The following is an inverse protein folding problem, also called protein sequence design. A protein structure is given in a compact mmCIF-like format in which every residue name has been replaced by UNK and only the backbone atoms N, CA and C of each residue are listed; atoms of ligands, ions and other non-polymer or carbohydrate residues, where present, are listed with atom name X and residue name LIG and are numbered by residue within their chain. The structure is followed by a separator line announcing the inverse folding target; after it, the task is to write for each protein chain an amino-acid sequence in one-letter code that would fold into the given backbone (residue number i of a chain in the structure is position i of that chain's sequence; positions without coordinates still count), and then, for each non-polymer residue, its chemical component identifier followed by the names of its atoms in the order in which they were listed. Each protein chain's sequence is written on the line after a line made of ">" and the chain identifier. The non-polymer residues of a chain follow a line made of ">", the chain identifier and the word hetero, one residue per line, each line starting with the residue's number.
data_IF_842094620157
#
_entry.id   IF_842094620157
#
_cell.length_a   1.000
_cell.length_b   1.000
_cell.length_c   1.000
_cell.angle_alpha   90.00
_cell.angle_beta   90.00
_cell.angle_gamma   90.00
#
_symmetry.space_group_name_H-M   'P 1'
#
loop_
_entity.id
_entity.type
_entity.pdbx_description
1 polymer ?
#
# COMPACT_ATOMS: atom_id res chain seq x y z
N UNK A 1 -28.74 21.00 -5.90
CA UNK A 1 -28.66 19.54 -6.10
C UNK A 1 -26.65 19.78 -6.05
N UNK A 2 -26.45 18.60 -5.65
CA UNK A 2 -25.14 18.33 -5.26
C UNK A 2 -24.66 17.43 -6.52
N UNK A 3 -23.90 17.85 -7.19
CA UNK A 3 -23.28 17.03 -8.10
C UNK A 3 -22.02 16.68 -7.80
N UNK A 4 -21.72 15.40 -7.20
CA UNK A 4 -20.55 14.76 -6.87
C UNK A 4 -19.73 13.99 -7.90
N UNK A 5 -18.26 14.91 -7.70
CA UNK A 5 -17.39 14.60 -7.90
C UNK A 5 -16.75 13.66 -7.01
N UNK A 6 -15.59 12.59 -6.86
CA UNK A 6 -15.14 11.56 -6.16
C UNK A 6 -15.45 11.66 -4.28
N UNK A 7 -15.35 10.47 -4.37
CA UNK A 7 -16.03 9.35 -3.27
C UNK A 7 -15.43 10.41 -1.85
N UNK A 8 -16.01 11.34 -1.60
CA UNK A 8 -14.81 11.62 -0.18
C UNK A 8 -16.51 11.90 0.86
N UNK A 9 -16.21 11.20 1.90
CA UNK A 9 -17.26 10.18 2.26
C UNK A 9 -17.92 11.48 3.69
N UNK A 10 -16.88 12.14 3.99
CA UNK A 10 -16.77 14.12 4.36
C UNK A 10 -18.08 14.84 3.90
N UNK A 11 -17.89 14.64 2.82
CA UNK A 11 -18.80 15.36 1.60
C UNK A 11 -20.23 14.96 1.58
N UNK A 12 -19.86 13.45 1.52
CA UNK A 12 -21.34 13.04 1.38
C UNK A 12 -21.97 12.77 3.01
N UNK A 13 -21.30 12.77 3.68
CA UNK A 13 -21.76 12.65 5.43
C UNK A 13 -22.86 14.53 5.45
N UNK A 14 -21.89 15.20 5.24
CA UNK A 14 -22.37 16.80 5.40
C UNK A 14 -23.70 17.04 4.41
N UNK A 15 -23.24 16.28 2.78
CA UNK A 15 -24.67 16.61 2.28
C UNK A 15 -26.09 15.94 2.83
N UNK A 16 -25.55 14.77 3.22
CA UNK A 16 -26.82 13.96 4.04
C UNK A 16 -27.26 14.50 5.18
N UNK A 17 -26.64 15.62 6.19
CA UNK A 17 -27.13 15.94 7.16
C UNK A 17 -27.87 17.17 6.68
N UNK A 18 -27.10 18.28 5.87
CA UNK A 18 -27.77 19.43 5.27
C UNK A 18 -29.46 18.80 4.52
N UNK A 19 -29.43 17.83 3.84
CA UNK A 19 -31.22 17.39 3.02
C UNK A 19 -31.66 17.09 4.50
N UNK A 20 -31.05 16.72 5.24
CA UNK A 20 -32.06 16.73 6.76
C UNK A 20 -32.76 17.69 7.03
N UNK A 21 -31.98 18.87 7.09
CA UNK A 21 -32.45 20.12 7.53
C UNK A 21 -33.15 20.91 6.69
N UNK A 22 -32.61 20.18 5.55
CA UNK A 22 -33.71 20.94 4.21
C UNK A 22 -35.36 20.44 4.31
N UNK A 23 -35.61 18.85 4.89
CA UNK A 23 -36.65 18.25 5.34
C UNK A 23 -36.98 18.58 6.45
N UNK A 24 -36.92 18.99 7.43
CA UNK A 24 -36.97 19.48 8.62
C UNK A 24 -37.66 20.65 8.44
N UNK A 25 -37.38 21.78 7.68
CA UNK A 25 -37.66 23.09 7.78
C UNK A 25 -39.03 23.14 6.49
N UNK A 26 -38.86 21.38 6.11
CA UNK A 26 -40.06 21.68 5.04
C UNK A 26 -40.86 21.22 5.86
N UNK A 27 -41.03 20.41 6.89
CA UNK A 27 -41.81 19.39 7.88
C UNK A 27 -42.29 20.71 9.19
N UNK A 28 -41.88 21.29 9.32
CA UNK A 28 -41.95 22.56 10.50
C UNK A 28 -43.06 23.68 9.65
N UNK A 29 -42.94 23.84 8.32
CA UNK A 29 -43.52 24.84 7.36
C UNK A 29 -44.99 24.04 7.53
N UNK A 30 -44.63 22.66 6.82
CA UNK A 30 -46.21 21.77 6.80
C UNK A 30 -46.73 21.80 8.31
N UNK A 31 -46.59 21.77 9.28
CA UNK A 31 -47.16 21.57 10.66
C UNK A 31 -47.94 22.79 10.99
N UNK A 32 -47.72 24.32 10.34
CA UNK A 32 -47.61 25.10 10.65
C UNK A 32 -49.18 25.57 9.54
N UNK A 33 -48.71 25.17 8.56
CA UNK A 33 -50.21 25.19 7.32
C UNK A 33 -51.30 24.52 7.49
N UNK A 34 -50.64 22.73 8.27
CA UNK A 34 -52.14 21.65 8.46
C UNK A 34 -53.01 22.35 9.12
N UNK A 35 -52.96 22.57 10.21
CA UNK A 35 -54.39 23.57 10.38
C UNK A 35 -55.03 24.54 9.58
N UNK A 36 -54.51 25.06 8.72
CA UNK A 36 -55.14 25.68 7.71
C UNK A 36 -55.87 25.04 6.60
N UNK A 37 -55.45 23.94 6.49
CA UNK A 37 -56.40 22.80 5.04
C UNK A 37 -57.23 22.06 5.77
N UNK A 38 -57.74 21.84 7.24
CA UNK A 38 -58.47 20.84 8.03
C UNK A 38 -59.76 21.58 8.18
N UNK A 39 -61.05 21.11 7.69
CA UNK A 39 -62.07 20.66 8.43
C UNK A 39 -62.46 19.24 9.39
N UNK A 40 -61.93 19.57 10.77
CA UNK A 40 -62.77 19.16 11.98
C UNK A 40 -62.33 17.58 12.16
N UNK A 41 -61.90 16.59 11.28
CA UNK A 41 -61.69 15.50 11.01
C UNK A 41 -60.31 14.61 10.85
N UNK A 42 -59.27 15.21 10.87
CA UNK A 42 -58.17 13.70 10.90
C UNK A 42 -56.67 14.02 12.07
N UNK A 43 -57.39 13.79 13.61
CA UNK A 43 -55.93 13.79 14.00
C UNK A 43 -54.76 12.71 13.20
N UNK A 44 -55.42 12.03 12.52
CA UNK A 44 -54.03 11.02 11.51
C UNK A 44 -53.01 12.06 11.06
N UNK A 45 -52.87 12.87 10.91
CA UNK A 45 -52.02 13.87 10.20
C UNK A 45 -51.26 14.13 11.07
N UNK A 46 -51.65 15.11 12.24
CA UNK A 46 -50.41 15.69 12.59
C UNK A 46 -49.72 14.95 13.51
N UNK A 47 -50.41 13.21 14.00
CA UNK A 47 -49.58 12.53 14.14
C UNK A 47 -48.22 11.55 13.18
N UNK A 48 -48.62 11.71 12.10
CA UNK A 48 -47.70 11.38 10.99
C UNK A 48 -46.50 12.45 11.02
N UNK A 49 -46.99 13.65 11.03
CA UNK A 49 -46.01 14.62 11.34
C UNK A 49 -44.56 14.59 12.15
N UNK A 50 -45.24 14.30 13.37
CA UNK A 50 -44.95 14.35 14.41
C UNK A 50 -43.42 12.87 14.44
N UNK A 51 -44.28 11.49 14.14
CA UNK A 51 -43.41 10.53 13.93
C UNK A 51 -42.41 10.95 12.90
N UNK A 52 -42.96 11.47 11.59
CA UNK A 52 -41.90 12.46 10.64
C UNK A 52 -40.74 13.02 11.12
N UNK A 53 -40.87 13.62 11.85
CA UNK A 53 -39.85 14.61 12.54
C UNK A 53 -39.22 13.83 13.30
N UNK A 54 -39.50 13.03 14.05
CA UNK A 54 -38.97 11.84 14.88
C UNK A 54 -37.74 11.03 14.29
N UNK A 55 -38.10 10.80 13.15
CA UNK A 55 -37.42 9.81 12.15
C UNK A 55 -35.97 10.65 11.58
N UNK A 56 -36.53 12.17 10.73
CA UNK A 56 -35.67 12.79 10.88
C UNK A 56 -34.19 12.96 11.84
N UNK A 57 -34.67 13.57 13.14
CA UNK A 57 -33.87 13.65 14.22
C UNK A 57 -33.20 12.59 14.26
N UNK A 58 -33.91 11.08 13.96
CA UNK A 58 -32.81 9.93 14.69
C UNK A 58 -31.53 9.74 13.54
N UNK A 59 -32.49 10.30 11.76
CA UNK A 59 -31.43 9.66 11.07
C UNK A 59 -30.17 10.67 10.78
N UNK A 60 -30.60 12.22 11.19
CA UNK A 60 -29.20 13.00 12.05
C UNK A 60 -28.17 12.19 12.71
N UNK A 61 -29.01 11.83 14.39
CA UNK A 61 -27.67 11.23 15.24
C UNK A 61 -26.94 10.14 14.73
N UNK A 62 -27.48 9.53 14.12
CA UNK A 62 -26.97 8.56 13.00
C UNK A 62 -25.57 8.75 11.97
N UNK A 63 -25.71 10.11 11.26
CA UNK A 63 -25.01 10.57 10.61
C UNK A 63 -23.92 11.04 11.28
N UNK A 64 -24.66 11.96 12.61
CA UNK A 64 -23.41 12.44 13.65
C UNK A 64 -22.65 11.69 14.23
N UNK A 65 -22.82 10.40 13.96
CA UNK A 65 -22.14 8.89 14.56
C UNK A 65 -20.86 8.35 13.43
N UNK A 66 -21.45 8.93 12.45
CA UNK A 66 -20.93 8.67 11.35
C UNK A 66 -19.61 9.43 11.44
N UNK A 67 -19.69 10.83 11.71
CA UNK A 67 -18.72 11.67 11.54
C UNK A 67 -17.69 11.47 13.13
N UNK A 68 -18.45 10.74 13.75
CA UNK A 68 -17.60 10.57 15.23
C UNK A 68 -16.68 9.21 15.17
N UNK A 69 -17.67 8.12 14.02
CA UNK A 69 -16.48 7.08 13.93
C UNK A 69 -15.43 7.15 12.86
N UNK A 70 -14.62 8.41 12.18
CA UNK A 70 -13.69 8.82 11.90
C UNK A 70 -12.39 8.83 12.61
N UNK A 71 -12.93 8.63 13.86
CA UNK A 71 -11.96 8.58 14.88
C UNK A 71 -11.77 7.45 15.38
N UNK A 72 -12.16 6.64 15.12
CA UNK A 72 -12.10 5.42 15.77
C UNK A 72 -10.62 4.49 14.86
N UNK A 73 -9.32 4.51 16.25
CA UNK A 73 -8.65 3.50 15.44
C UNK A 73 -9.04 1.89 15.11
N UNK A 74 -9.08 1.49 13.82
CA UNK A 74 -9.64 0.34 14.29
C UNK A 74 -8.70 -0.61 14.24
N UNK A 75 -7.04 -0.11 14.22
CA UNK A 75 -6.03 -1.00 14.44
C UNK A 75 -4.93 0.19 15.33
N UNK A 76 -5.18 -0.55 16.56
CA UNK A 76 -4.40 0.60 17.60
C UNK A 76 -2.69 -0.05 17.30
N UNK A 77 -2.53 -1.00 16.40
CA UNK A 77 -0.67 -1.42 16.27
C UNK A 77 -0.89 -2.33 14.88
N UNK A 78 -0.86 -1.40 13.41
CA UNK A 78 -1.55 -1.54 12.63
C UNK A 78 -0.05 -2.50 12.03
N UNK A 79 -0.17 -3.83 11.05
CA UNK A 79 0.89 -4.73 11.11
C UNK A 79 1.46 -4.56 9.68
N UNK A 80 0.71 -3.77 8.97
CA UNK A 80 0.91 -3.15 8.00
C UNK A 80 0.68 -1.87 7.15
N UNK A 81 0.76 -1.00 5.63
CA UNK A 81 0.51 -0.62 5.74
C UNK A 81 -0.97 -0.11 5.02
N UNK A 82 -1.70 -1.00 4.59
CA UNK A 82 -3.12 -1.55 4.54
C UNK A 82 -3.57 -1.07 6.01
N UNK A 83 -3.46 -2.09 6.57
CA UNK A 83 -3.96 -1.47 8.32
C UNK A 83 -4.12 -0.02 8.56
N UNK A 84 -2.99 0.72 8.50
CA UNK A 84 -2.76 2.38 8.66
C UNK A 84 -3.61 2.74 7.20
N UNK A 85 -3.78 2.41 6.49
CA UNK A 85 -4.72 2.63 5.44
C UNK A 85 -6.13 2.84 5.88
N UNK A 86 -6.77 1.79 6.12
CA UNK A 86 -8.20 1.53 6.90
C UNK A 86 -8.01 2.47 8.58
N UNK A 87 -6.98 2.58 9.29
CA UNK A 87 -7.13 3.65 9.76
C UNK A 87 -7.49 4.91 9.31
N UNK A 88 -7.52 5.35 8.57
CA UNK A 88 -7.53 6.50 7.53
C UNK A 88 -6.58 7.10 7.32
N UNK A 89 -5.58 7.09 7.28
CA UNK A 89 -4.31 7.58 6.80
C UNK A 89 -3.67 7.12 5.44
N UNK A 90 -4.66 8.32 4.35
CA UNK A 90 -4.85 8.43 3.20
C UNK A 90 -3.30 9.27 2.34
N UNK A 91 -2.21 9.67 3.30
CA UNK A 91 -1.40 10.17 2.37
C UNK A 91 0.01 9.16 2.69
N UNK A 92 0.82 9.51 1.60
CA UNK A 92 1.99 9.02 1.27
C UNK A 92 3.05 8.92 2.24
N UNK A 93 3.91 8.14 3.04
CA UNK A 93 4.77 8.73 3.84
C UNK A 93 5.48 7.52 4.60
N UNK A 94 5.98 7.88 5.60
CA UNK A 94 6.73 6.84 6.93
C UNK A 94 5.39 6.93 8.20
N UNK A 95 5.33 5.58 7.94
CA UNK A 95 4.38 5.11 9.63
C UNK A 95 4.71 4.42 10.17
N UNK A 96 4.39 3.99 11.46
CA UNK A 96 4.91 2.93 12.07
C UNK A 96 4.34 1.57 12.28
N UNK A 97 4.17 0.29 12.28
CA UNK A 97 3.49 -0.54 11.77
C UNK A 97 4.37 -1.88 12.50
N UNK A 98 4.12 -2.91 13.07
CA UNK A 98 4.13 -3.68 13.78
C UNK A 98 3.85 -5.32 13.32
N UNK A 99 4.21 -6.18 12.54
CA UNK A 99 4.20 -6.98 11.89
C UNK A 99 4.42 -8.20 13.02
N UNK A 100 3.30 -9.02 12.84
CA UNK A 100 2.80 -10.61 13.78
C UNK A 100 4.05 -11.21 13.64
N UNK A 101 5.00 -11.11 13.76
CA UNK A 101 6.15 -12.54 13.96
C UNK A 101 6.89 -12.83 15.05
N UNK A 102 7.12 -13.98 15.23
CA UNK A 102 8.34 -14.12 16.59
C UNK A 102 9.64 -13.77 16.41
N UNK A 103 10.19 -13.10 14.74
CA UNK A 103 11.65 -12.45 14.79
C UNK A 103 11.40 -10.97 15.03
N UNK A 104 10.35 -10.30 15.03
CA UNK A 104 10.25 -9.15 15.78
C UNK A 104 9.58 -8.96 17.21
N UNK A 105 9.41 -9.95 17.44
CA UNK A 105 8.95 -9.62 19.39
C UNK A 105 8.05 -8.89 19.28
N UNK A 106 7.23 -8.16 18.47
CA UNK A 106 6.42 -7.55 19.13
C UNK A 106 7.49 -5.73 19.02
N UNK A 107 8.62 -5.75 18.50
CA UNK A 107 8.53 -4.35 18.40
C UNK A 107 8.23 -3.59 16.76
N UNK A 108 8.30 -2.55 17.08
CA UNK A 108 7.96 -1.53 16.36
C UNK A 108 8.64 -1.50 14.57
N UNK A 109 8.28 -1.25 13.59
CA UNK A 109 9.19 -0.64 11.93
C UNK A 109 8.74 0.44 11.40
N UNK A 110 8.96 0.96 11.35
CA UNK A 110 9.16 2.75 10.24
C UNK A 110 9.38 1.78 8.89
N UNK A 111 8.25 2.29 8.30
CA UNK A 111 7.85 1.74 6.93
C UNK A 111 7.43 2.76 6.08
N UNK A 112 8.03 3.18 4.73
CA UNK A 112 7.25 3.89 3.76
C UNK A 112 6.28 3.16 3.36
N UNK A 113 4.95 4.02 3.81
CA UNK A 113 3.67 3.41 2.92
C UNK A 113 3.33 4.66 1.87
N UNK A 114 3.40 3.53 0.66
CA UNK A 114 2.48 4.49 -0.44
C UNK A 114 0.96 4.04 -0.91
N UNK A 115 0.29 5.03 -0.25
CA UNK A 115 -1.36 5.12 0.04
C UNK A 115 -2.02 5.98 -1.50
N UNK A 116 -1.38 5.49 -2.29
CA UNK A 116 -1.60 6.76 -4.19
C UNK A 116 -1.98 5.60 -4.97
N UNK A 117 -0.90 4.47 -4.99
CA UNK A 117 -0.98 3.81 -6.19
C UNK A 117 -1.97 2.80 -6.00
N UNK A 118 -2.61 2.40 -7.54
CA UNK A 118 -3.63 1.23 -7.09
C UNK A 118 -4.30 0.92 -5.73
N UNK A 119 -5.04 2.33 -5.49
CA UNK A 119 -6.18 2.46 -4.15
C UNK A 119 -4.98 2.47 -2.78
N UNK A 120 -3.64 2.28 -2.92
CA UNK A 120 -3.30 2.35 -2.05
C UNK A 120 -2.71 1.72 -0.71
N UNK A 121 -2.44 1.88 0.07
CA UNK A 121 -1.64 0.52 1.61
C UNK A 121 -0.64 -0.25 1.42
N UNK A 122 0.16 0.02 0.46
CA UNK A 122 1.60 -0.33 0.06
C UNK A 122 2.57 -0.32 0.72
N UNK A 123 3.06 -1.19 1.18
CA UNK A 123 4.51 -1.30 2.00
C UNK A 123 5.71 -1.57 1.35
N UNK A 124 6.43 -0.14 1.05
CA UNK A 124 7.39 -0.69 0.09
C UNK A 124 8.70 -0.85 0.85
N UNK A 125 9.19 -2.15 0.62
CA UNK A 125 10.34 -3.09 0.99
C UNK A 125 11.53 -2.88 0.04
N UNK A 126 11.73 -2.04 -0.86
CA UNK A 126 12.43 -1.44 -1.67
C UNK A 126 12.68 -0.29 -2.13
N UNK A 127 13.84 0.71 -2.47
CA UNK A 127 13.42 1.87 -2.88
C UNK A 127 14.85 1.86 -3.94
N UNK A 128 14.97 2.21 -5.42
CA UNK A 128 16.07 2.98 -5.91
C UNK A 128 15.39 4.29 -6.69
N UNK A 129 16.40 5.38 -6.61
CA UNK A 129 16.07 5.83 -7.93
C UNK A 129 17.66 7.60 -7.62
N UNK A 130 17.33 8.26 -8.44
CA UNK A 130 18.07 9.78 -8.10
C UNK A 130 18.07 10.35 -7.10
N UNK A 131 19.07 10.12 -5.92
CA UNK A 131 18.95 10.58 -4.71
C UNK A 131 20.16 11.84 -4.50
N UNK A 132 20.34 12.70 -4.07
CA UNK A 132 21.19 13.08 -3.68
C UNK A 132 22.63 12.53 -3.11
N UNK A 133 22.33 11.58 -2.28
CA UNK A 133 22.90 10.37 -1.96
C UNK A 133 22.66 8.76 -2.51
N UNK A 134 23.44 8.13 -3.36
CA UNK A 134 23.31 6.84 -3.64
C UNK A 134 23.59 6.09 -2.34
N UNK A 135 22.11 5.55 -1.63
CA UNK A 135 22.77 3.79 -1.25
C UNK A 135 23.58 2.61 -1.76
N UNK A 136 24.93 1.96 -1.28
CA UNK A 136 25.26 1.72 -2.01
C UNK A 136 24.36 0.04 -1.39
N UNK A 137 24.36 -0.38 -2.82
CA UNK A 137 23.71 -1.98 -2.44
C UNK A 137 24.61 -3.25 -2.63
N UNK A 138 25.69 -3.01 -2.87
CA UNK A 138 26.83 -3.94 -2.82
C UNK A 138 27.27 -5.01 -1.34
N UNK A 139 25.96 -5.00 -0.85
CA UNK A 139 26.20 -4.98 0.67
C UNK A 139 26.07 -6.96 1.30
N UNK A 140 26.72 -7.39 2.39
CA UNK A 140 27.28 -8.23 2.66
C UNK A 140 25.98 -9.09 3.46
N UNK A 141 25.91 -10.39 3.87
CA UNK A 141 24.63 -10.94 4.12
C UNK A 141 23.74 -10.66 5.36
N UNK A 142 24.52 -10.38 6.27
CA UNK A 142 24.40 -9.59 7.31
C UNK A 142 23.62 -7.83 7.40
N UNK A 143 23.96 -7.31 6.23
CA UNK A 143 23.27 -6.00 5.97
C UNK A 143 21.77 -6.11 5.52
N UNK A 144 21.76 -7.36 4.60
CA UNK A 144 20.66 -7.42 3.95
C UNK A 144 20.04 -8.22 4.42
N UNK A 145 20.36 -8.82 5.41
CA UNK A 145 19.38 -9.75 6.93
C UNK A 145 18.65 -8.59 7.29
N UNK A 146 19.44 -7.55 8.09
CA UNK A 146 18.84 -6.26 8.76
C UNK A 146 18.51 -5.04 8.00
N UNK A 147 18.57 -4.99 7.16
CA UNK A 147 18.52 -3.22 6.26
C UNK A 147 19.43 -2.90 6.28
N UNK A 148 18.96 -1.86 5.13
CA UNK A 148 20.04 -0.42 5.03
C UNK A 148 19.16 0.42 4.20
N UNK A 149 20.35 1.75 4.50
CA UNK A 149 19.48 2.65 3.93
C UNK A 149 18.44 3.65 4.31
N UNK A 150 17.90 4.59 3.53
CA UNK A 150 17.38 5.66 4.28
C UNK A 150 15.95 5.16 3.97
N UNK A 151 14.88 5.00 4.39
CA UNK A 151 13.28 4.90 4.22
C UNK A 151 12.85 5.79 3.36
N UNK A 152 13.18 7.21 3.14
CA UNK A 152 12.64 8.14 2.23
C UNK A 152 13.62 8.16 0.98
N UNK A 153 14.83 7.63 0.33
CA UNK A 153 15.44 7.58 -0.39
C UNK A 153 15.49 6.01 -0.86
N UNK A 154 16.26 5.63 -1.21
CA UNK A 154 17.10 4.60 -1.37
C UNK A 154 17.13 3.53 -0.30
N UNK A 155 16.76 2.58 0.32
CA UNK A 155 16.37 1.77 1.07
C UNK A 155 16.49 -0.31 0.43
N UNK A 156 16.99 -1.10 1.69
CA UNK A 156 16.54 -2.34 1.54
C UNK A 156 15.85 -2.02 3.16
N UNK A 157 14.53 -2.63 3.22
CA UNK A 157 13.88 -3.33 4.68
C UNK A 157 14.62 -3.93 5.41
N UNK A 158 15.31 -4.81 4.54
CA UNK A 158 15.78 -5.97 5.93
C UNK A 158 14.90 -7.45 5.06
N UNK A 159 15.74 -8.84 4.95
CA UNK A 159 15.04 -10.05 4.37
C UNK A 159 14.18 -10.54 5.83
N UNK A 160 14.40 -9.83 7.01
CA UNK A 160 14.07 -10.65 8.33
C UNK A 160 12.63 -9.73 8.30
N UNK A 161 12.62 -8.46 8.13
CA UNK A 161 11.71 -7.98 7.86
C UNK A 161 10.85 -8.36 6.70
N UNK A 162 10.90 -8.97 5.99
CA UNK A 162 10.48 -9.03 4.66
C UNK A 162 9.78 -10.16 4.87
N UNK A 163 10.31 -11.21 5.12
CA UNK A 163 10.02 -12.64 6.03
C UNK A 163 8.43 -12.36 6.81
N UNK A 164 9.12 -11.80 7.79
CA UNK A 164 8.09 -11.11 9.00
C UNK A 164 6.44 -10.46 8.13
N UNK A 165 6.59 -9.58 7.61
CA UNK A 165 5.43 -8.66 6.91
C UNK A 165 5.00 -9.92 5.75
N UNK A 166 5.37 -10.76 4.62
CA UNK A 166 5.02 -11.78 3.96
C UNK A 166 4.61 -13.09 4.31
N UNK A 167 4.74 -13.33 5.60
CA UNK A 167 4.36 -14.58 6.02
C UNK A 167 3.31 -14.37 7.43
N UNK A 168 2.91 -13.40 7.59
CA UNK A 168 1.70 -12.90 8.37
C UNK A 168 0.10 -13.04 7.65
N UNK A 169 0.41 -13.14 6.18
CA UNK A 169 -1.23 -13.49 5.63
C UNK A 169 -0.38 -13.75 4.15
N UNK A 170 -1.59 -13.93 3.22
CA UNK A 170 -0.87 -14.07 1.99
C UNK A 170 -0.98 -12.13 1.22
N UNK A 171 0.11 -12.20 0.44
CA UNK A 171 1.26 -10.79 0.16
C UNK A 171 0.98 -11.46 -1.57
N UNK A 172 0.54 -9.44 -1.78
CA UNK A 172 0.92 -9.41 -3.15
C UNK A 172 2.32 -8.96 -3.28
N UNK A 173 2.86 -8.95 -3.85
CA UNK A 173 4.24 -7.99 -4.53
C UNK A 173 3.62 -7.41 -5.30
N UNK A 174 4.14 -5.91 -5.67
CA UNK A 174 3.99 -5.13 -7.34
C UNK A 174 5.57 -4.33 -6.97
N UNK A 175 6.33 -4.38 -8.31
CA UNK A 175 7.75 -3.64 -8.95
C UNK A 175 7.08 -2.48 -9.34
N UNK A 176 7.27 -1.65 -9.62
CA UNK A 176 7.26 -0.31 -10.10
C UNK A 176 8.59 0.19 -10.98
N UNK A 177 8.54 0.11 -12.10
CA UNK A 177 9.96 0.48 -12.84
C UNK A 177 10.03 1.55 -13.67
N UNK A 178 10.83 2.69 -13.56
CA UNK A 178 10.97 3.79 -14.73
C UNK A 178 12.01 4.07 -15.56
N UNK A 179 12.22 3.86 -16.85
CA UNK A 179 13.39 4.17 -17.50
C UNK A 179 14.05 5.76 -17.90
N UNK A 180 15.34 5.81 -18.18
CA UNK A 180 15.90 7.13 -18.22
C UNK A 180 15.19 8.23 -18.86
N UNK A 181 13.78 7.94 -19.69
CA UNK A 181 13.19 8.49 -20.87
C UNK A 181 11.85 9.09 -20.04
N UNK A 182 11.68 8.44 -19.19
CA UNK A 182 10.88 9.15 -17.92
C UNK A 182 9.39 7.81 -18.12
N UNK A 183 9.32 6.90 -19.25
CA UNK A 183 8.44 5.70 -19.45
C UNK A 183 8.64 4.85 -18.05
N UNK A 184 7.28 4.77 -17.56
CA UNK A 184 6.77 3.76 -16.53
C UNK A 184 5.99 2.15 -17.12
N UNK A 185 6.73 1.21 -16.30
CA UNK A 185 6.43 -0.05 -16.55
C UNK A 185 5.99 -0.88 -15.22
N UNK A 186 5.06 -1.94 -14.47
CA UNK A 186 4.84 -2.24 -14.04
C UNK A 186 4.66 -3.87 -13.74
N UNK A 187 4.92 -4.53 -12.42
CA UNK A 187 4.45 -6.05 -12.41
C UNK A 187 4.03 -6.20 -11.25
N UNK A 188 3.36 -7.18 -10.91
CA UNK A 188 2.22 -7.40 -9.98
C UNK A 188 2.29 -8.99 -9.69
N UNK A 189 2.54 -9.65 -9.06
CA UNK A 189 2.73 -11.28 -8.30
C UNK A 189 1.23 -11.26 -7.36
N UNK A 190 0.15 -12.07 -7.41
CA UNK A 190 -0.82 -11.99 -6.17
C UNK A 190 -0.06 -12.91 -5.64
N UNK A 191 1.28 -13.77 -5.43
CA UNK A 191 1.69 -14.56 -4.36
C UNK A 191 2.93 -14.40 -4.31
N UNK A 192 3.26 -14.02 -3.05
CA UNK A 192 4.86 -13.66 -2.84
C UNK A 192 5.22 -13.70 -1.21
N UNK A 193 5.81 -14.37 -1.31
CA UNK A 193 6.67 -14.86 0.34
C UNK A 193 8.09 -15.35 0.20
N UNK A 194 8.93 -15.33 1.38
CA UNK A 194 10.19 -15.70 1.66
C UNK A 194 10.50 -16.43 2.72
N UNK A 195 11.15 -17.65 2.26
CA UNK A 195 11.11 -18.40 3.60
C UNK A 195 12.37 -17.80 4.97
N UNK A 196 12.45 -18.25 6.00
CA UNK A 196 12.92 -17.61 6.63
C UNK A 196 14.94 -17.93 6.11
N UNK A 197 15.73 -17.35 7.03
CA UNK A 197 16.99 -17.39 6.96
C UNK A 197 17.37 -18.59 6.94
N UNK A 198 16.71 -20.08 7.89
CA UNK A 198 17.19 -21.04 7.68
C UNK A 198 17.30 -22.20 6.60
N UNK A 199 16.15 -21.19 5.54
CA UNK A 199 16.14 -22.07 4.39
C UNK A 199 16.96 -20.94 3.62
N UNK A 200 17.31 -20.10 3.68
CA UNK A 200 17.93 -18.81 3.22
C UNK A 200 17.67 -18.06 2.22
N UNK A 201 16.02 -17.33 2.76
CA UNK A 201 15.28 -16.60 2.26
C UNK A 201 14.85 -17.16 0.89
N UNK A 202 14.82 -18.10 0.24
CA UNK A 202 13.94 -18.57 -0.76
C UNK A 202 13.07 -18.02 -1.00
N UNK A 203 12.86 -17.39 -2.20
CA UNK A 203 11.85 -16.73 -3.06
C UNK A 203 10.32 -17.77 -3.44
N UNK A 204 9.19 -17.22 -3.05
CA UNK A 204 8.09 -17.75 -3.76
C UNK A 204 7.11 -16.49 -4.59
N UNK A 205 7.05 -16.91 -5.85
CA UNK A 205 6.64 -15.98 -6.55
C UNK A 205 5.89 -16.24 -7.45
N UNK A 206 4.72 -16.09 -7.92
CA UNK A 206 3.97 -16.50 -8.82
C UNK A 206 2.43 -15.60 -9.05
N UNK A 207 0.97 -16.10 -9.90
CA UNK A 207 0.07 -15.79 -10.37
C UNK A 207 0.59 -13.93 -11.14
N UNK A 208 1.40 -14.15 -11.86
CA UNK A 208 2.09 -12.65 -12.63
C UNK A 208 0.73 -12.20 -13.17
N UNK A 209 0.87 -10.30 -13.53
CA UNK A 209 0.27 -9.62 -14.46
C UNK A 209 0.81 -8.13 -14.38
N UNK A 210 0.72 -7.57 -15.36
CA UNK A 210 1.15 -6.21 -15.53
C UNK A 210 1.98 -6.15 -17.18
N UNK A 211 2.59 -5.29 -17.04
CA UNK A 211 3.01 -4.68 -18.40
C UNK A 211 4.48 -4.43 -18.34
N UNK A 212 5.43 -5.07 -17.63
CA UNK A 212 6.87 -4.78 -17.85
C UNK A 212 7.43 -6.41 -18.51
N UNK A 213 6.47 -7.41 -18.42
CA UNK A 213 7.02 -9.08 -18.70
C UNK A 213 7.43 -9.44 -17.51
N UNK A 214 7.22 -10.85 -17.38
CA UNK A 214 7.31 -11.73 -16.43
C UNK A 214 8.99 -12.31 -15.98
N UNK A 215 9.62 -11.18 -15.75
CA UNK A 215 11.78 -11.58 -15.69
C UNK A 215 11.58 -12.24 -14.46
N UNK A 216 10.91 -11.73 -13.15
CA UNK A 216 10.86 -12.40 -12.03
C UNK A 216 11.04 -13.87 -11.65
N UNK A 217 9.68 -14.52 -12.27
CA UNK A 217 9.36 -15.90 -12.40
C UNK A 217 10.61 -16.90 -12.94
N UNK A 218 11.78 -16.31 -12.88
CA UNK A 218 13.10 -16.81 -13.24
C UNK A 218 13.83 -17.31 -11.81
N UNK A 219 13.57 -16.21 -11.16
CA UNK A 219 13.78 -16.13 -9.42
C UNK A 219 13.24 -17.00 -8.73
N UNK A 220 11.55 -17.79 -9.02
CA UNK A 220 11.02 -18.10 -8.17
C UNK A 220 11.84 -19.42 -7.31
N UNK A 221 11.74 -19.81 -6.35
CA UNK A 221 12.68 -20.97 -5.60
C UNK A 221 14.11 -20.90 -5.26
N UNK A 222 14.28 -19.71 -5.99
CA UNK A 222 16.31 -19.81 -5.52
C UNK A 222 16.17 -19.12 -3.88
N UNK A 223 17.01 -19.76 -3.69
CA UNK A 223 17.81 -18.87 -2.05
C UNK A 223 18.09 -17.44 -2.59
N UNK A 224 18.25 -16.45 -1.61
CA UNK A 224 18.89 -15.36 -1.74
C UNK A 224 20.62 -15.70 -1.61
N UNK A 225 20.88 -14.77 -1.98
CA UNK A 225 22.77 -14.84 -2.32
C UNK A 225 23.61 -12.98 -1.93
N UNK A 226 24.35 -13.53 -1.64
CA UNK A 226 25.00 -11.28 -1.44
C UNK A 226 26.84 -12.18 -1.55
N UNK A 227 27.62 -10.97 -1.61
CA UNK A 227 28.87 -11.31 -2.07
C UNK A 227 29.27 -12.20 -0.96
N UNK A 228 29.18 -12.46 0.02
CA UNK A 228 29.81 -13.71 1.24
C UNK A 228 28.57 -15.11 1.18
N UNK A 229 27.88 -15.13 0.45
CA UNK A 229 26.98 -16.12 1.29
C UNK A 229 26.35 -16.52 -0.39
N UNK A 230 25.74 -18.12 -0.16
CA UNK A 230 25.08 -18.83 -1.56
C UNK A 230 25.86 -18.84 -2.66
N UNK A 231 25.30 -18.58 -3.43
CA UNK A 231 25.39 -18.13 -4.88
C UNK A 231 26.37 -16.91 -4.95
N UNK A 232 27.26 -16.57 -4.66
CA UNK A 232 28.32 -15.68 -4.14
C UNK A 232 29.16 -14.52 -5.38
N UNK A 233 29.37 -15.96 -6.15
CA UNK A 233 29.82 -15.85 -7.42
C UNK A 233 29.25 -14.75 -8.29
N UNK A 234 27.79 -15.25 -8.30
CA UNK A 234 26.82 -14.77 -9.15
C UNK A 234 26.83 -12.86 -8.70
N UNK A 235 26.36 -13.34 -7.27
CA UNK A 235 26.36 -11.79 -6.99
C UNK A 235 27.39 -11.10 -6.70
N UNK A 236 28.31 -11.79 -6.67
CA UNK A 236 30.22 -10.61 -6.97
C UNK A 236 30.03 -10.13 -8.56
N UNK A 237 29.23 -10.40 -9.36
CA UNK A 237 29.68 -10.51 -11.07
C UNK A 237 28.50 -9.43 -11.19
N UNK A 238 27.38 -9.35 -10.34
CA UNK A 238 26.16 -8.60 -10.80
C UNK A 238 26.09 -7.80 -9.55
N UNK A 239 26.58 -7.93 -8.32
CA UNK A 239 27.06 -6.47 -7.65
C UNK A 239 25.87 -5.65 -6.80
N UNK A 240 25.22 -7.05 -6.76
CA UNK A 240 23.77 -6.96 -5.11
C UNK A 240 23.61 -8.22 -4.73
N UNK A 241 22.64 -8.10 -3.95
CA UNK A 241 21.99 -9.37 -3.09
C UNK A 241 20.73 -9.68 -3.74
N UNK A 242 20.50 -10.51 -4.31
CA UNK A 242 19.25 -11.42 -4.85
C UNK A 242 18.98 -13.20 -4.79
N UNK A 243 18.11 -13.28 -5.38
CA UNK A 243 17.76 -14.94 -5.43
C UNK A 243 18.16 -15.39 -7.23
N UNK A 244 19.29 -15.27 -6.81
CA UNK A 244 20.69 -15.85 -8.11
C UNK A 244 20.36 -16.91 -8.38
N UNK A 245 20.30 -17.34 -9.56
CA UNK A 245 20.73 -18.72 -10.65
C UNK A 245 22.17 -18.99 -10.95
N UNK A 246 22.17 -18.64 -12.37
CA UNK A 246 23.45 -18.47 -13.47
C UNK A 246 22.90 -18.51 -14.98
N UNK A 247 22.00 -17.52 -14.47
CA UNK A 247 22.25 -15.77 -14.93
C UNK A 247 21.08 -15.15 -13.92
N UNK A 248 20.39 -13.90 -13.85
CA UNK A 248 19.65 -13.08 -13.67
C UNK A 248 18.71 -12.37 -14.33
N UNK A 249 17.74 -12.62 -14.69
CA UNK A 249 16.43 -11.83 -15.40
C UNK A 249 16.36 -10.28 -15.06
N UNK A 250 16.47 -10.25 -13.81
CA UNK A 250 16.11 -9.42 -12.96
C UNK A 250 17.29 -8.71 -11.87
N UNK A 251 17.66 -7.58 -11.81
CA UNK A 251 18.89 -7.09 -10.95
C UNK A 251 18.66 -5.71 -10.60
N UNK A 252 17.62 -5.76 -9.38
CA UNK A 252 17.01 -4.38 -9.24
C UNK A 252 17.96 -3.59 -8.02
N UNK A 253 18.92 -4.47 -6.88
CA UNK A 253 19.84 -4.43 -5.87
C UNK A 253 21.11 -4.27 -6.66
N UNK A 254 21.45 -4.14 -8.11
CA UNK A 254 22.90 -3.78 -8.84
C UNK A 254 22.89 -2.50 -8.47
N UNK A 255 23.70 -1.85 -9.82
CA UNK A 255 24.59 -0.67 -9.29
C UNK A 255 23.64 0.11 -10.08
N UNK A 256 23.54 1.25 -9.53
CA UNK A 256 22.90 2.57 -9.87
C UNK A 256 23.61 3.65 -11.14
N UNK A 257 23.36 2.83 -12.31
CA UNK A 257 23.58 3.50 -13.33
C UNK A 257 22.84 3.18 -14.65
N UNK A 258 21.80 4.37 -14.15
CA UNK A 258 20.70 4.77 -15.79
C UNK A 258 21.06 5.08 -16.83
N UNK A 259 20.51 4.40 -17.69
CA UNK A 259 20.87 4.29 -19.35
C UNK A 259 22.14 3.84 -19.92
N UNK A 260 22.37 2.87 -18.46
CA UNK A 260 23.98 2.19 -18.79
C UNK A 260 23.66 0.40 -19.28
N UNK A 261 23.63 -0.16 -20.13
CA UNK A 261 23.41 -1.02 -20.78
C UNK A 261 24.61 -2.18 -20.29
N UNK A 262 24.67 -3.03 -18.45
CA UNK A 262 25.28 -3.56 -18.16
C UNK A 262 24.66 -4.72 -17.03
N UNK A 263 25.03 -5.95 -17.50
CA UNK A 263 24.75 -7.02 -16.51
C UNK A 263 24.34 -6.39 -14.76
N UNK A 264 25.58 -5.80 -14.34
CA UNK A 264 25.36 -5.54 -13.46
C UNK A 264 24.76 -4.19 -12.29
N UNK A 265 24.09 -3.67 -13.99
CA UNK A 265 22.90 -2.66 -13.22
C UNK A 265 21.97 -3.17 -13.00
N UNK A 266 20.99 -2.15 -12.33
CA UNK A 266 19.43 -1.95 -12.00
C UNK A 266 18.71 -2.47 -13.21
N UNK A 267 18.30 -3.34 -13.69
CA UNK A 267 17.74 -4.10 -14.83
C UNK A 267 16.69 -4.86 -15.14
N UNK A 268 15.91 -4.84 -15.85
CA UNK A 268 14.27 -5.97 -15.93
C UNK A 268 14.07 -6.46 -17.52
N UNK A 269 14.78 -7.48 -17.64
CA UNK A 269 15.17 -8.33 -18.49
C UNK A 269 14.32 -8.43 -19.92
N UNK A 270 12.97 -8.36 -19.61
CA UNK A 270 12.11 -9.04 -20.11
C UNK A 270 11.42 -7.12 -21.00
N UNK A 271 11.87 -6.14 -19.91
CA UNK A 271 11.87 -4.81 -20.83
C UNK A 271 12.69 -4.13 -21.42
N UNK A 272 13.57 -3.60 -20.76
CA UNK A 272 14.88 -3.21 -21.66
C UNK A 272 16.49 -3.88 -21.20
N UNK A 273 16.32 -5.54 -21.45
CA UNK A 273 17.51 -6.33 -20.79
C UNK A 273 18.20 -5.90 -20.08
N UNK A 274 19.29 -5.47 -20.14
CA UNK A 274 20.39 -4.93 -18.90
C UNK A 274 20.70 -3.35 -18.98
N UNK A 275 19.78 -2.83 -19.35
CA UNK A 275 19.69 -1.00 -19.78
C UNK A 275 19.68 -0.44 -17.76
N UNK A 276 20.40 0.20 -17.55
CA UNK A 276 20.10 0.58 -16.51
C UNK A 276 18.72 1.66 -15.86
N UNK A 277 18.25 1.10 -15.42
CA UNK A 277 16.52 1.50 -14.79
C UNK A 277 17.09 2.74 -14.01
N UNK A 278 16.28 3.79 -14.29
CA UNK A 278 16.61 5.35 -13.93
C UNK A 278 15.61 5.04 -12.07
N UNK A 279 14.63 4.45 -11.82
CA UNK A 279 14.14 4.18 -10.64
C UNK A 279 13.12 2.89 -10.18
N UNK A 280 13.39 2.39 -9.42
CA UNK A 280 12.39 0.87 -9.09
C UNK A 280 11.75 1.11 -7.59
N UNK A 281 10.63 0.99 -7.27
CA UNK A 281 10.31 0.26 -5.84
C UNK A 281 9.87 -1.07 -6.25
N UNK A 282 9.92 -1.51 -4.68
CA UNK A 282 9.24 -2.90 -4.92
C UNK A 282 8.38 -2.94 -3.79
N UNK A 283 7.04 -3.26 -3.86
CA UNK A 283 6.48 -3.07 -2.64
C UNK A 283 5.05 -3.78 -2.56
N UNK A 284 4.83 -4.35 -1.22
CA UNK A 284 3.84 -5.38 -0.82
C UNK A 284 2.79 -4.81 0.43
N UNK A 285 1.53 -5.92 -0.53
CA UNK A 285 0.23 -5.12 -0.11
C UNK A 285 -0.72 -6.58 0.19
N UNK A 286 -1.42 -7.33 1.66
CA UNK A 286 -1.97 -7.98 1.89
C UNK A 286 -3.09 -8.28 0.47
N UNK A 287 -3.48 -9.71 0.13
CA UNK A 287 -4.61 -9.37 -0.34
C UNK A 287 -5.87 -9.53 -0.13
#
# INVERSE_FOLDING_TARGET
>A
MCTLPSINMQLIVACGVALLDQAQDSLSKAKQLYPSCEGDQSRNGDEQLEITERRISEAKELLKLCENAKSLKIHDRPVDCSEVLENGKNRSGVYTIYPRNRLTAGKSLPVYCDMETDEGGWTVIQRRGDYPEQQDFYQNWTSYKNGFGNITRDFWLGNDNIYALTNQKAYEVRFDLQDVKGQHRYAVFKSFWVDDERVGYTLHISNYSGNAGNSMQYHDGYRFSTKDRNNNKCARMLKGGWWYLDWAHTNLNGKYNPGVNSVNNIHWWSWLGNEGLAAVEIKVRPL
#
